data_IF_119539474967
#
_entry.id   IF_119539474967
#
_cell.length_a   1.000
_cell.length_b   1.000
_cell.length_c   1.000
_cell.angle_alpha   90.00
_cell.angle_beta   90.00
_cell.angle_gamma   90.00
#
_symmetry.space_group_name_H-M   'P 1'
#
loop_
_entity.id
_entity.type
_entity.pdbx_description
1 polymer ?
#
# COMPACT_ATOMS: atom_id res chain seq x y z
N UNK A 1 53.55 46.00 -7.56
CA UNK A 1 52.79 47.56 -8.47
C UNK A 1 51.18 47.24 -7.80
N UNK A 2 51.26 48.08 -6.73
CA UNK A 2 50.18 48.42 -5.82
C UNK A 2 49.85 49.79 -6.49
N UNK A 3 48.72 50.44 -6.91
CA UNK A 3 47.96 51.07 -6.55
C UNK A 3 46.67 51.52 -5.89
N UNK A 4 46.17 52.03 -4.86
CA UNK A 4 46.25 53.64 -4.68
C UNK A 4 45.04 54.01 -5.43
N UNK A 5 43.64 54.38 -4.71
CA UNK A 5 43.82 55.00 -3.46
C UNK A 5 42.23 55.58 -3.45
N UNK A 6 41.29 55.05 -1.94
CA UNK A 6 41.34 56.12 -0.54
C UNK A 6 40.02 57.28 -1.01
N UNK A 7 39.52 57.36 -0.39
CA UNK A 7 39.43 58.51 0.73
C UNK A 7 37.83 58.21 0.75
N UNK A 8 37.24 57.68 2.37
CA UNK A 8 36.75 58.11 3.36
C UNK A 8 35.77 59.05 3.25
N UNK A 9 34.87 59.04 4.49
CA UNK A 9 34.44 59.86 5.83
C UNK A 9 33.56 59.23 6.67
N UNK A 10 34.00 59.72 7.88
CA UNK A 10 33.51 59.09 9.20
C UNK A 10 32.18 60.20 9.54
N UNK A 11 30.92 59.53 9.94
CA UNK A 11 30.44 60.14 10.86
C UNK A 11 29.01 59.08 11.96
N UNK A 12 29.54 58.42 13.09
CA UNK A 12 28.33 58.03 14.18
C UNK A 12 27.86 59.16 14.77
N UNK A 13 26.31 59.37 15.17
CA UNK A 13 25.51 59.24 16.24
C UNK A 13 24.37 59.27 15.64
N UNK A 14 23.51 58.57 17.00
CA UNK A 14 21.85 57.70 17.00
C UNK A 14 20.97 59.78 17.37
N UNK A 15 19.80 59.41 16.51
CA UNK A 15 18.51 59.26 17.60
C UNK A 15 17.36 59.73 17.12
N UNK A 16 15.96 58.67 17.47
CA UNK A 16 14.74 59.28 17.79
C UNK A 16 14.08 59.09 16.18
N UNK A 17 13.04 58.06 16.36
CA UNK A 17 11.70 58.02 15.89
C UNK A 17 10.84 59.33 15.32
N UNK A 18 10.30 59.06 14.11
CA UNK A 18 8.92 59.78 13.98
C UNK A 18 8.19 58.36 13.06
N UNK A 19 7.17 57.56 13.67
CA UNK A 19 6.24 56.89 13.37
C UNK A 19 5.17 57.98 12.43
N UNK A 20 5.43 56.93 11.12
CA UNK A 20 4.05 57.77 10.40
C UNK A 20 3.22 56.20 9.62
N UNK A 21 1.98 56.07 9.70
CA UNK A 21 1.32 55.36 9.25
C UNK A 21 0.72 55.70 7.89
N UNK A 22 1.35 55.03 6.78
CA UNK A 22 0.62 54.90 5.23
C UNK A 22 -0.19 53.42 5.40
N UNK A 23 -1.53 53.32 5.22
CA UNK A 23 -2.20 52.22 4.70
C UNK A 23 -1.93 51.58 3.84
N UNK A 24 -1.89 50.43 3.53
CA UNK A 24 -1.08 49.10 2.29
C UNK A 24 -2.31 48.47 2.26
N UNK A 25 -3.54 48.79 2.22
CA UNK A 25 -4.49 47.08 1.90
C UNK A 25 -4.09 46.11 1.24
N UNK A 26 -3.57 45.25 1.79
CA UNK A 26 -3.75 43.76 0.91
C UNK A 26 -4.49 42.60 1.85
N UNK A 27 -5.52 42.48 1.27
CA UNK A 27 -6.19 41.70 1.97
C UNK A 27 -5.86 40.21 2.11
N UNK A 28 -5.51 40.10 2.99
CA UNK A 28 -5.23 38.90 3.31
C UNK A 28 -6.53 37.89 3.81
N UNK A 29 -6.92 37.37 2.86
CA UNK A 29 -7.96 36.07 2.87
C UNK A 29 -7.40 35.55 3.94
N UNK A 30 -7.38 35.24 5.49
CA UNK A 30 -7.43 34.60 5.92
C UNK A 30 -8.70 33.28 5.54
N UNK A 31 -8.31 32.08 4.68
CA UNK A 31 -9.21 31.12 4.73
C UNK A 31 -9.34 30.65 6.15
N UNK A 32 -10.94 30.97 6.53
CA UNK A 32 -11.38 29.91 7.60
C UNK A 32 -10.57 28.60 7.30
N UNK A 33 -10.05 28.08 8.99
CA UNK A 33 -9.75 26.86 8.86
C UNK A 33 -11.13 26.06 9.44
N UNK A 34 -11.45 25.67 8.63
CA UNK A 34 -13.03 24.95 8.98
C UNK A 34 -12.54 23.68 10.00
N UNK A 35 -12.18 24.06 10.68
CA UNK A 35 -12.38 22.98 11.79
C UNK A 35 -13.79 22.10 11.72
N UNK A 36 -14.17 21.32 10.63
CA UNK A 36 -14.88 20.50 10.88
C UNK A 36 -14.92 18.84 11.57
N UNK A 37 -14.35 18.82 12.56
CA UNK A 37 -14.02 17.63 12.92
C UNK A 37 -15.46 16.97 12.88
N UNK A 38 -16.44 16.61 11.70
CA UNK A 38 -17.26 16.06 11.25
C UNK A 38 -17.00 14.08 12.22
N UNK A 39 -18.34 14.26 13.38
CA UNK A 39 -18.34 12.82 13.81
C UNK A 39 -18.68 11.59 12.96
N UNK A 40 -16.55 11.18 12.84
CA UNK A 40 -17.05 10.04 11.54
C UNK A 40 -17.72 9.31 12.34
N UNK A 41 -18.58 8.95 11.46
CA UNK A 41 -19.17 7.09 11.59
C UNK A 41 -17.93 6.68 11.62
N UNK A 42 -17.48 5.38 12.18
CA UNK A 42 -16.34 4.86 11.95
C UNK A 42 -17.12 3.47 11.45
N UNK A 43 -18.56 3.49 11.37
CA UNK A 43 -19.07 2.32 10.65
C UNK A 43 -19.03 2.70 9.39
N UNK A 44 -18.85 3.24 8.94
CA UNK A 44 -18.95 3.78 7.41
C UNK A 44 -17.96 3.22 6.35
N UNK A 45 -17.64 2.25 5.44
CA UNK A 45 -16.30 2.15 4.82
C UNK A 45 -15.50 3.32 4.66
N UNK A 46 -14.52 3.06 4.72
CA UNK A 46 -13.47 4.41 4.64
C UNK A 46 -13.47 4.30 2.96
N UNK A 47 -13.28 5.33 2.25
CA UNK A 47 -13.53 5.61 0.55
C UNK A 47 -12.40 5.25 0.43
N UNK A 48 -12.22 4.63 -0.96
CA UNK A 48 -10.98 4.46 -1.77
C UNK A 48 -10.71 6.32 -2.20
N UNK A 49 -9.32 5.98 -1.91
CA UNK A 49 -8.50 7.44 -2.64
C UNK A 49 -8.41 7.32 -3.63
N UNK A 50 -8.42 8.66 -4.48
CA UNK A 50 -8.21 8.97 -5.76
C UNK A 50 -6.81 9.55 -6.62
N UNK A 51 -6.06 9.53 -5.26
CA UNK A 51 -4.28 10.03 -5.17
C UNK A 51 -3.40 8.80 -4.87
N UNK A 52 -1.98 9.22 -5.28
CA UNK A 52 -0.89 8.21 -5.25
C UNK A 52 -0.12 9.53 -3.93
N UNK A 53 0.47 9.09 -2.94
CA UNK A 53 1.53 9.72 -2.19
C UNK A 53 2.64 10.10 -2.71
N UNK A 54 3.80 10.67 -3.20
CA UNK A 54 4.90 10.68 -3.39
C UNK A 54 5.99 10.36 -2.34
N UNK A 55 6.32 9.53 -2.87
CA UNK A 55 7.58 8.49 -1.93
C UNK A 55 8.58 8.18 -2.86
N UNK A 56 9.77 8.37 -2.39
CA UNK A 56 10.72 7.96 -2.87
C UNK A 56 11.24 6.35 -2.05
N UNK A 57 11.07 6.32 -0.92
CA UNK A 57 11.66 5.11 -0.37
C UNK A 57 10.72 4.09 -0.91
N UNK A 58 8.99 4.10 -1.20
CA UNK A 58 7.99 3.03 -1.78
C UNK A 58 8.51 2.40 -3.09
N UNK A 59 9.30 1.24 -2.80
CA UNK A 59 9.26 0.83 -4.40
C UNK A 59 8.33 -0.05 -4.81
N UNK A 60 6.86 0.32 -5.15
CA UNK A 60 5.65 -0.34 -5.33
C UNK A 60 5.93 -1.37 -6.30
N UNK A 61 6.28 -1.09 -7.35
CA UNK A 61 6.84 -1.94 -8.74
C UNK A 61 7.64 -2.40 -8.74
N UNK A 62 7.91 -3.90 -9.18
CA UNK A 62 8.94 -4.77 -9.88
C UNK A 62 9.07 -5.51 -10.94
N UNK A 63 9.96 -4.84 -12.18
CA UNK A 63 9.94 -5.48 -13.42
C UNK A 63 11.25 -6.59 -13.70
N UNK A 64 10.35 -7.52 -14.78
CA UNK A 64 11.42 -8.01 -15.55
C UNK A 64 10.97 -8.07 -17.08
N UNK A 65 12.13 -6.52 -17.23
CA UNK A 65 12.29 -6.38 -18.55
C UNK A 65 12.85 -7.12 -19.98
N UNK A 66 13.51 -8.59 -19.54
CA UNK A 66 13.38 -9.31 -20.01
C UNK A 66 12.44 -10.48 -20.75
N UNK A 67 11.14 -10.34 -20.16
CA UNK A 67 10.28 -11.08 -20.38
C UNK A 67 8.87 -10.71 -20.27
N UNK A 68 9.12 -8.61 -20.29
CA UNK A 68 8.15 -8.17 -20.39
C UNK A 68 6.97 -7.98 -19.08
N UNK A 69 7.17 -8.66 -18.20
CA UNK A 69 6.99 -8.57 -16.72
C UNK A 69 6.77 -7.52 -16.13
N UNK A 70 5.57 -7.17 -14.97
CA UNK A 70 5.54 -6.34 -14.18
C UNK A 70 4.83 -6.46 -12.84
N UNK A 71 5.37 -6.09 -11.72
CA UNK A 71 4.52 -6.29 -10.59
C UNK A 71 3.95 -5.69 -9.55
N UNK A 72 2.55 -4.98 -9.53
CA UNK A 72 2.99 -4.75 -7.98
C UNK A 72 2.74 -5.09 -6.71
N UNK A 73 3.40 -4.27 -5.80
CA UNK A 73 4.07 -5.00 -4.88
C UNK A 73 3.17 -4.67 -3.87
N UNK A 74 2.61 -5.81 -3.43
CA UNK A 74 1.55 -5.31 -1.96
C UNK A 74 2.00 -6.32 -0.98
N UNK A 75 2.53 -5.73 0.06
CA UNK A 75 2.79 -6.44 1.44
C UNK A 75 1.71 -7.56 1.26
N UNK A 76 1.90 -8.91 2.38
CA UNK A 76 1.63 -10.29 2.43
C UNK A 76 0.95 -10.84 1.50
N UNK A 77 0.67 -10.12 0.33
CA UNK A 77 -0.02 -11.05 -1.09
C UNK A 77 0.99 -11.85 -1.56
N UNK A 78 1.57 -12.33 -1.04
CA UNK A 78 2.82 -13.79 -1.39
C UNK A 78 3.87 -12.61 -2.26
N UNK A 79 4.58 -11.36 -1.64
CA UNK A 79 4.98 -10.50 -2.11
C UNK A 79 6.67 -11.01 -1.75
N UNK A 80 7.13 -11.86 -0.60
CA UNK A 80 8.07 -12.01 -0.36
C UNK A 80 8.69 -13.26 -1.33
N UNK A 81 7.39 -14.20 -1.59
CA UNK A 81 8.00 -14.74 -2.90
C UNK A 81 7.98 -14.72 -4.39
N UNK A 82 7.16 -13.22 -4.46
CA UNK A 82 7.26 -13.07 -5.78
C UNK A 82 8.38 -12.02 -6.11
N UNK A 83 8.74 -11.34 -4.91
CA UNK A 83 10.80 -10.89 -4.88
C UNK A 83 11.52 -11.62 -5.48
N UNK A 84 11.76 -12.99 -4.72
CA UNK A 84 12.54 -13.54 -4.79
C UNK A 84 12.28 -14.30 -6.63
N UNK A 85 11.29 -14.56 -6.84
CA UNK A 85 10.80 -14.60 -8.35
C UNK A 85 11.84 -13.97 -9.67
N UNK A 86 11.20 -12.81 -9.07
CA UNK A 86 11.58 -11.69 -10.45
C UNK A 86 13.01 -11.15 -10.13
N UNK A 87 13.54 -11.46 -8.81
CA UNK A 87 14.96 -11.24 -8.90
C UNK A 87 15.55 -12.67 -9.52
N UNK A 88 15.28 -14.09 -9.37
CA UNK A 88 15.37 -14.93 -10.01
C UNK A 88 15.45 -14.59 -11.50
N UNK A 89 14.42 -14.30 -12.43
CA UNK A 89 14.17 -13.57 -13.34
C UNK A 89 15.12 -12.56 -14.19
N UNK A 90 15.57 -11.85 -13.43
CA UNK A 90 16.38 -11.18 -13.66
C UNK A 90 17.65 -11.45 -13.42
N UNK A 91 18.37 -12.05 -13.14
CA UNK A 91 19.70 -12.52 -12.85
C UNK A 91 20.57 -13.40 -14.13
N UNK A 92 21.50 -12.36 -14.11
CA UNK A 92 22.55 -13.01 -15.29
C UNK A 92 22.61 -14.06 -15.62
N UNK A 93 23.03 -15.25 -14.49
CA UNK A 93 23.43 -16.30 -14.07
C UNK A 93 22.23 -17.19 -13.67
N UNK A 94 21.20 -18.05 -14.07
CA UNK A 94 20.18 -18.54 -13.52
C UNK A 94 21.00 -19.77 -12.91
N UNK A 95 22.29 -20.88 -13.09
CA UNK A 95 22.65 -21.67 -12.67
C UNK A 95 23.31 -21.53 -11.09
N UNK A 96 23.77 -20.29 -11.09
CA UNK A 96 24.47 -20.23 -10.03
C UNK A 96 23.19 -18.97 -8.99
N UNK A 97 22.30 -18.76 -9.18
CA UNK A 97 21.32 -17.98 -8.39
C UNK A 97 21.14 -18.97 -6.95
N UNK A 98 21.61 -17.96 -5.82
CA UNK A 98 21.00 -18.74 -4.83
C UNK A 98 19.22 -17.90 -4.87
N UNK A 99 18.19 -18.89 -4.42
CA UNK A 99 17.07 -18.11 -4.12
C UNK A 99 16.85 -17.76 -3.15
N UNK A 100 17.49 -17.76 -1.42
CA UNK A 100 17.72 -17.31 -0.57
C UNK A 100 18.50 -16.31 -0.39
N UNK A 101 19.16 -15.28 -1.28
CA UNK A 101 19.56 -14.22 -2.12
C UNK A 101 18.72 -13.75 -2.86
N UNK A 102 18.21 -12.51 -2.26
CA UNK A 102 17.96 -11.48 -3.72
C UNK A 102 18.40 -10.23 -3.33
N UNK A 103 18.63 -9.22 -4.14
CA UNK A 103 19.32 -8.06 -4.26
C UNK A 103 17.60 -7.21 -4.76
N UNK A 104 17.46 -6.18 -3.83
CA UNK A 104 16.19 -5.69 -4.08
C UNK A 104 16.54 -4.65 -5.55
N UNK A 105 17.04 -5.24 -6.40
CA UNK A 105 16.90 -4.32 -7.53
C UNK A 105 15.94 -4.26 -8.70
N UNK A 106 15.85 -3.39 -9.26
CA UNK A 106 14.32 -3.14 -10.40
C UNK A 106 13.43 -3.46 -10.08
N UNK A 107 13.14 -3.05 -8.35
CA UNK A 107 12.40 -2.27 -8.31
C UNK A 107 12.09 -0.39 -8.39
N UNK A 108 10.96 0.15 -8.33
CA UNK A 108 10.96 1.20 -8.66
C UNK A 108 9.23 2.08 -8.38
N UNK A 109 9.68 3.09 -7.95
CA UNK A 109 8.42 3.92 -6.61
C UNK A 109 7.35 3.98 -7.19
N UNK A 110 7.33 4.28 -8.53
CA UNK A 110 5.71 4.33 -9.58
C UNK A 110 5.94 3.70 -10.86
N UNK A 111 4.62 3.74 -11.16
CA UNK A 111 4.28 3.12 -12.46
C UNK A 111 5.31 4.44 -13.75
N UNK A 112 5.47 5.76 -13.32
CA UNK A 112 5.75 6.51 -14.23
C UNK A 112 7.38 6.30 -14.39
N UNK A 113 7.91 6.03 -12.43
CA UNK A 113 9.28 5.86 -12.87
C UNK A 113 9.53 4.63 -13.38
N UNK A 114 8.96 3.92 -13.59
CA UNK A 114 9.40 2.35 -14.28
C UNK A 114 9.19 2.50 -16.36
N UNK A 115 8.26 3.14 -16.19
CA UNK A 115 7.96 3.20 -17.51
C UNK A 115 9.30 4.47 -18.36
N UNK A 116 9.51 5.29 -17.58
CA UNK A 116 10.73 6.18 -17.91
C UNK A 116 11.88 5.43 -18.05
N UNK A 117 12.35 4.63 -16.31
CA UNK A 117 13.45 3.70 -16.75
C UNK A 117 13.78 2.35 -17.97
N UNK A 118 12.35 1.74 -18.09
CA UNK A 118 12.25 0.69 -19.60
C UNK A 118 12.10 1.64 -21.02
N UNK A 119 12.08 3.18 -21.02
CA UNK A 119 11.92 3.53 -22.19
C UNK A 119 10.16 3.17 -22.96
N UNK A 120 9.36 3.38 -22.13
CA UNK A 120 8.08 2.04 -22.60
C UNK A 120 7.10 3.32 -23.51
N UNK A 121 7.45 4.37 -23.47
CA UNK A 121 6.71 5.65 -24.41
C UNK A 121 5.06 6.07 -23.79
N UNK A 122 5.35 5.80 -22.39
CA UNK A 122 4.47 6.50 -21.85
C UNK A 122 3.04 5.21 -20.58
N UNK A 123 2.95 5.78 -19.56
CA UNK A 123 2.35 4.72 -18.96
C UNK A 123 1.60 3.47 -19.70
N UNK A 124 0.03 4.23 -20.25
CA UNK A 124 -0.13 3.45 -20.99
C UNK A 124 0.45 2.27 -21.96
N UNK A 125 1.27 3.12 -22.50
CA UNK A 125 1.92 1.79 -23.16
C UNK A 125 2.91 0.97 -22.87
N UNK A 126 2.92 0.99 -21.35
CA UNK A 126 3.78 0.12 -20.81
C UNK A 126 2.72 -0.64 -20.32
N UNK A 127 1.55 -0.86 -20.42
CA UNK A 127 0.53 -1.69 -19.69
C UNK A 127 0.00 -2.46 -21.30
N UNK A 128 0.08 -2.18 -22.37
CA UNK A 128 0.28 -3.00 -23.79
C UNK A 128 1.50 -3.57 -24.12
N UNK A 129 2.98 -3.46 -23.45
CA UNK A 129 3.98 -4.13 -23.60
C UNK A 129 4.48 -4.68 -22.40
N UNK A 130 4.21 -4.77 -21.28
CA UNK A 130 4.31 -5.63 -19.46
C UNK A 130 2.84 -5.92 -19.69
N UNK A 131 2.44 -7.09 -19.27
CA UNK A 131 1.77 -7.90 -18.48
C UNK A 131 1.73 -7.59 -16.79
N UNK A 132 1.07 -6.60 -16.53
CA UNK A 132 1.52 -6.03 -14.96
C UNK A 132 0.53 -6.97 -14.05
N UNK A 133 1.52 -7.90 -13.59
CA UNK A 133 0.40 -8.57 -12.26
C UNK A 133 -0.12 -7.78 -11.34
N UNK A 134 -0.71 -7.89 -10.59
CA UNK A 134 -1.11 -7.69 -9.11
C UNK A 134 -1.78 -9.13 -8.39
N UNK A 135 -0.92 -9.37 -7.27
CA UNK A 135 -1.57 -10.51 -6.60
C UNK A 135 -2.75 -9.77 -5.55
N UNK A 136 -3.65 -10.48 -5.17
CA UNK A 136 -4.58 -9.85 -4.15
C UNK A 136 -4.38 -11.01 -3.20
N UNK A 137 -5.40 -10.42 -2.05
CA UNK A 137 -5.32 -11.59 -1.09
C UNK A 137 -6.76 -11.27 -0.12
N UNK A 138 -7.49 -12.17 0.30
CA UNK A 138 -8.57 -11.93 1.29
C UNK A 138 -8.04 -10.79 2.41
N UNK A 139 -9.04 -9.86 2.87
CA UNK A 139 -8.81 -8.55 3.40
C UNK A 139 -8.67 -8.91 4.41
N UNK A 140 -8.84 -9.60 5.55
CA UNK A 140 -9.35 -10.50 6.70
C UNK A 140 -8.13 -11.26 6.97
N UNK A 141 -7.59 -12.31 5.82
CA UNK A 141 -6.43 -13.24 5.91
C UNK A 141 -5.18 -12.52 5.88
N UNK A 142 -5.29 -10.90 4.62
CA UNK A 142 -4.29 -9.97 4.77
C UNK A 142 -4.06 -9.53 5.91
N UNK A 143 -5.03 -8.97 6.88
CA UNK A 143 -4.60 -7.92 8.44
C UNK A 143 -3.91 -9.21 9.13
N UNK A 144 -4.68 -10.13 9.28
CA UNK A 144 -4.46 -11.43 10.26
C UNK A 144 -2.86 -11.65 10.00
N UNK A 145 -2.06 -11.90 8.85
CA UNK A 145 -1.14 -12.35 8.87
C UNK A 145 -0.15 -10.91 8.60
N UNK A 146 -0.41 -9.80 8.61
CA UNK A 146 0.12 -8.18 8.62
C UNK A 146 0.60 -8.47 10.66
N UNK A 147 -0.61 -8.23 11.06
CA UNK A 147 -0.44 -8.52 12.41
C UNK A 147 -0.01 -9.70 13.05
N UNK A 148 0.15 -10.85 12.95
CA UNK A 148 0.64 -11.99 13.36
C UNK A 148 2.04 -11.33 13.27
N UNK A 149 2.87 -11.02 12.38
CA UNK A 149 4.15 -11.23 11.83
C UNK A 149 4.61 -9.83 12.76
N UNK A 150 4.34 -8.73 12.52
CA UNK A 150 4.71 -7.53 13.20
C UNK A 150 4.42 -7.74 14.46
N UNK A 151 2.91 -7.50 15.07
CA UNK A 151 2.78 -6.94 16.39
C UNK A 151 2.85 -8.84 17.24
N UNK A 152 2.28 -9.59 17.15
CA UNK A 152 2.25 -10.55 17.83
C UNK A 152 3.94 -11.56 17.77
N UNK A 153 4.43 -11.73 16.31
CA UNK A 153 5.78 -12.83 16.72
C UNK A 153 6.65 -11.43 16.24
N UNK A 154 6.74 -10.47 15.91
CA UNK A 154 7.53 -9.61 16.12
C UNK A 154 8.84 -9.74 15.06
N UNK A 155 8.31 -10.11 13.90
CA UNK A 155 9.61 -11.19 13.19
C UNK A 155 10.05 -10.18 12.33
N UNK A 156 11.36 -9.57 12.32
CA UNK A 156 11.99 -8.83 11.99
C UNK A 156 12.40 -7.63 12.22
N UNK A 157 11.83 -7.19 13.61
CA UNK A 157 12.17 -5.85 13.99
C UNK A 157 13.17 -5.81 15.01
N UNK A 158 13.60 -5.03 14.76
CA UNK A 158 14.32 -3.95 16.25
C UNK A 158 13.85 -4.14 17.29
N UNK A 159 14.19 -4.61 18.82
CA UNK A 159 13.32 -4.36 20.26
C UNK A 159 12.95 -3.14 19.97
N UNK A 160 13.17 -1.82 19.65
CA UNK A 160 12.57 -0.28 19.78
C UNK A 160 11.68 0.04 18.55
N UNK A 161 11.57 -1.19 17.35
CA UNK A 161 10.76 -0.88 16.32
C UNK A 161 9.39 -1.19 16.72
N UNK A 162 8.30 -0.18 16.80
CA UNK A 162 6.65 -0.74 17.03
C UNK A 162 6.20 -0.03 15.64
N UNK A 163 5.45 -1.23 14.88
CA UNK A 163 4.79 -0.56 13.91
C UNK A 163 3.11 -0.97 14.21
N UNK A 164 2.51 -1.26 15.54
CA UNK A 164 1.54 -1.62 16.18
C UNK A 164 0.82 -0.27 16.94
N UNK A 165 1.29 0.89 16.99
CA UNK A 165 0.44 1.59 17.46
C UNK A 165 0.78 1.53 19.14
N UNK A 166 1.45 1.15 19.49
CA UNK A 166 1.70 0.63 20.92
C UNK A 166 0.44 -0.05 21.59
N UNK A 167 -0.23 -0.69 20.73
CA UNK A 167 -0.97 -2.00 21.34
C UNK A 167 -0.45 -3.18 21.20
N UNK A 168 0.70 -3.34 21.33
CA UNK A 168 1.42 -4.76 21.35
C UNK A 168 0.67 -5.89 20.78
N UNK A 169 -0.03 -6.59 21.50
CA UNK A 169 -0.52 -7.94 21.27
C UNK A 169 -2.11 -7.72 20.91
N UNK A 170 -2.85 -6.45 21.15
CA UNK A 170 -4.25 -6.86 21.17
C UNK A 170 -4.69 -5.94 20.10
N UNK A 171 -5.12 -6.78 19.18
CA UNK A 171 -5.79 -6.33 17.48
C UNK A 171 -7.16 -5.46 17.92
N UNK A 172 -7.72 -5.44 18.75
CA UNK A 172 -9.20 -4.72 19.29
C UNK A 172 -8.34 -3.07 18.92
N UNK A 173 -7.43 -2.62 19.78
CA UNK A 173 -6.37 -1.26 19.91
C UNK A 173 -5.99 -1.25 18.71
N UNK A 174 -5.40 -2.33 17.65
CA UNK A 174 -4.77 -2.04 16.12
C UNK A 174 -5.73 -1.64 15.60
N UNK A 175 -6.80 -2.56 15.63
CA UNK A 175 -7.51 -2.08 14.22
C UNK A 175 -8.20 -0.59 14.47
N UNK A 176 -8.19 -0.42 15.45
CA UNK A 176 -9.06 1.21 16.08
C UNK A 176 -8.01 2.25 15.74
N UNK A 177 -6.97 2.32 15.98
CA UNK A 177 -5.79 3.03 15.76
C UNK A 177 -5.61 2.57 14.15
N UNK A 178 -5.64 1.86 13.52
CA UNK A 178 -5.23 1.60 12.32
C UNK A 178 -6.26 2.44 11.30
N UNK A 179 -7.41 1.99 11.67
CA UNK A 179 -8.95 2.83 11.19
C UNK A 179 -8.74 4.67 11.57
N UNK A 180 -8.48 4.98 12.44
CA UNK A 180 -8.35 6.67 13.12
C UNK A 180 -7.13 7.08 11.84
N UNK A 181 -5.95 6.29 11.65
CA UNK A 181 -5.18 6.51 10.54
C UNK A 181 -5.93 7.12 9.42
N UNK A 182 -5.97 5.62 9.04
CA UNK A 182 -6.82 5.64 7.50
C UNK A 182 -7.55 7.07 7.20
N UNK A 183 -8.79 7.26 7.92
CA UNK A 183 -9.53 8.34 7.94
C UNK A 183 -8.88 9.49 7.91
N UNK A 184 -7.77 9.58 8.72
CA UNK A 184 -6.81 10.89 8.42
C UNK A 184 -6.24 11.13 6.65
N UNK A 185 -5.57 9.77 6.47
CA UNK A 185 -5.21 9.47 5.06
C UNK A 185 -6.16 9.93 4.01
N UNK A 186 -7.30 9.69 4.35
CA UNK A 186 -8.36 9.83 3.41
C UNK A 186 -9.13 11.32 3.24
N UNK A 187 -8.79 11.70 4.62
CA UNK A 187 -8.97 13.42 4.14
C UNK A 187 -7.92 14.33 4.18
N UNK A 188 -6.75 13.86 3.62
CA UNK A 188 -5.75 14.58 3.64
C UNK A 188 -5.16 15.24 4.71
N UNK A 189 -5.50 14.89 5.99
CA UNK A 189 -4.89 15.27 7.54
C UNK A 189 -3.69 14.34 7.70
N UNK A 190 -3.08 13.27 7.11
CA UNK A 190 -1.95 12.72 7.24
C UNK A 190 -1.96 12.07 6.06
N UNK A 191 -0.31 11.92 5.73
CA UNK A 191 0.59 11.53 4.65
C UNK A 191 0.78 10.15 5.19
N UNK A 192 0.75 8.57 4.13
CA UNK A 192 0.69 7.50 5.04
C UNK A 192 2.36 7.20 5.21
N UNK A 193 2.29 6.40 6.83
CA UNK A 193 3.58 5.61 7.08
C UNK A 193 3.46 4.65 5.67
N UNK A 194 4.63 4.77 5.55
CA UNK A 194 4.75 3.78 3.86
C UNK A 194 4.64 1.93 5.15
N UNK A 195 5.15 1.78 6.03
CA UNK A 195 5.41 0.52 6.80
C UNK A 195 3.74 -0.19 6.89
N UNK A 196 3.15 0.79 7.89
CA UNK A 196 1.70 0.44 7.86
C UNK A 196 1.14 0.20 6.07
N UNK A 197 1.14 1.07 5.48
CA UNK A 197 0.74 1.02 4.21
C UNK A 197 0.92 -0.34 3.69
N UNK A 198 2.33 -0.54 3.29
CA UNK A 198 2.70 -1.88 2.31
C UNK A 198 2.23 -2.98 3.32
N UNK A 199 1.78 -3.22 4.42
CA UNK A 199 1.36 -4.28 5.31
C UNK A 199 0.22 -4.40 4.97
N UNK A 200 -0.78 -2.91 5.59
CA UNK A 200 -2.35 -2.45 6.57
C UNK A 200 -3.17 -2.02 5.70
N UNK A 201 -2.26 -1.11 4.88
CA UNK A 201 -3.56 -0.29 4.11
C UNK A 201 -4.62 -1.43 2.82
N UNK A 202 -5.70 -0.59 2.87
CA UNK A 202 -6.51 -1.27 1.64
C UNK A 202 -5.83 -1.12 0.04
N UNK A 203 -5.71 -2.79 -0.50
CA UNK A 203 -4.79 -2.94 -1.37
C UNK A 203 -5.63 -2.43 -2.59
N UNK A 204 -6.53 -1.69 -2.58
CA UNK A 204 -7.45 -0.65 -3.69
C UNK A 204 -6.67 0.64 -3.89
N UNK A 205 -5.70 0.95 -2.23
CA UNK A 205 -4.94 2.17 -2.12
C UNK A 205 -3.80 1.78 -2.68
N UNK A 206 -3.55 1.08 -3.09
CA UNK A 206 -1.93 0.68 -3.27
C UNK A 206 -1.60 0.71 -5.27
N UNK A 207 -0.47 0.94 -5.59
CA UNK A 207 -0.28 0.86 -7.26
C UNK A 207 -0.99 1.73 -8.10
N UNK A 208 -1.42 3.15 -7.88
CA UNK A 208 -2.04 3.46 -8.68
C UNK A 208 -3.72 2.86 -8.91
N UNK A 209 -3.80 2.42 -8.30
CA UNK A 209 -5.15 1.14 -8.99
C UNK A 209 -6.66 1.86 -9.17
N UNK A 210 -6.12 3.21 -8.65
CA UNK A 210 -8.05 3.98 -8.85
C UNK A 210 -8.01 4.80 -10.48
N UNK A 211 -6.23 4.66 -11.10
CA UNK A 211 -5.90 5.10 -12.32
C UNK A 211 -6.23 3.88 -13.10
N UNK A 212 -5.82 2.89 -13.13
CA UNK A 212 -5.22 1.88 -13.75
C UNK A 212 -5.20 0.41 -13.41
N UNK A 213 -7.01 0.09 -12.66
CA UNK A 213 -7.50 -0.57 -12.51
C UNK A 213 -7.63 -1.82 -13.59
N UNK A 214 -8.31 -0.94 -14.76
CA UNK A 214 -8.56 -2.26 -15.89
C UNK A 214 -7.45 -2.55 -16.86
N UNK A 215 -6.09 -2.38 -16.68
CA UNK A 215 -4.99 -2.77 -17.09
C UNK A 215 -4.00 -3.95 -16.32
N UNK A 216 -4.60 -4.42 -15.06
CA UNK A 216 -3.92 -4.88 -13.88
C UNK A 216 -4.82 -6.82 -14.37
N UNK A 217 -3.83 -7.73 -14.42
CA UNK A 217 -3.89 -8.95 -14.15
C UNK A 217 -3.93 -9.08 -12.32
N UNK A 218 -4.89 -9.55 -12.35
CA UNK A 218 -5.06 -10.31 -10.92
C UNK A 218 -5.13 -11.83 -10.65
N UNK A 219 -4.33 -12.09 -9.79
CA UNK A 219 -4.20 -13.27 -9.12
C UNK A 219 -4.49 -13.35 -7.77
N UNK A 220 -5.64 -14.45 -7.72
CA UNK A 220 -5.99 -14.56 -5.76
C UNK A 220 -5.03 -15.10 -5.25
N UNK A 221 -4.58 -14.85 -4.36
CA UNK A 221 -3.18 -15.80 -3.17
C UNK A 221 -4.38 -16.33 -2.29
N UNK A 222 -4.54 -17.65 -1.92
CA UNK A 222 -5.44 -18.24 -1.52
C UNK A 222 -5.59 -18.85 0.07
N UNK A 223 -6.44 -18.73 1.15
CA UNK A 223 -6.04 -19.54 2.40
C UNK A 223 -5.61 -20.34 2.56
N UNK A 224 -6.54 -21.49 1.40
CA UNK A 224 -5.69 -22.63 1.24
C UNK A 224 -5.54 -23.24 0.69
N UNK A 225 -5.17 -24.58 -0.08
CA UNK A 225 -4.42 -24.83 -1.58
C UNK A 225 -3.54 -24.01 -2.40
N UNK A 226 -2.21 -23.91 -1.92
CA UNK A 226 -1.04 -23.43 -2.60
C UNK A 226 -0.89 -23.86 -3.97
N UNK A 227 -0.91 -25.25 -4.31
CA UNK A 227 -0.30 -26.08 -5.06
C UNK A 227 -1.46 -25.25 -6.67
N UNK A 228 -2.33 -25.21 -6.21
CA UNK A 228 -3.61 -24.77 -7.56
C UNK A 228 -2.83 -23.00 -7.77
N UNK A 229 -2.84 -22.49 -7.00
CA UNK A 229 -2.20 -20.91 -6.76
C UNK A 229 -0.63 -20.67 -7.86
N UNK A 230 0.35 -21.94 -7.54
CA UNK A 230 1.66 -21.82 -7.86
C UNK A 230 1.30 -22.55 -9.26
N UNK A 231 0.60 -23.36 -9.53
CA UNK A 231 0.40 -23.32 -10.92
C UNK A 231 -0.28 -22.33 -11.62
N UNK A 232 -1.37 -21.41 -11.31
CA UNK A 232 -1.46 -20.35 -11.50
C UNK A 232 -0.15 -19.02 -12.11
N UNK A 233 0.67 -18.86 -11.26
CA UNK A 233 1.69 -17.88 -11.55
C UNK A 233 2.40 -18.78 -12.23
N UNK A 234 2.85 -20.10 -12.72
CA UNK A 234 3.62 -20.43 -13.73
C UNK A 234 2.92 -20.54 -15.12
N UNK A 235 1.66 -20.60 -14.86
CA UNK A 235 0.96 -20.43 -16.32
C UNK A 235 1.06 -18.87 -16.75
N UNK A 236 1.31 -18.06 -15.79
CA UNK A 236 1.30 -16.29 -16.24
C UNK A 236 2.72 -16.16 -16.76
N UNK A 237 3.83 -16.83 -16.01
CA UNK A 237 5.37 -16.57 -16.69
C UNK A 237 5.29 -17.44 -17.66
N UNK A 238 5.07 -18.55 -18.20
CA UNK A 238 5.08 -19.13 -19.03
C UNK A 238 4.51 -18.45 -20.25
N UNK A 239 2.99 -18.02 -20.44
CA UNK A 239 2.76 -17.02 -21.11
C UNK A 239 3.73 -15.53 -21.99
N UNK A 240 4.30 -15.28 -20.22
CA UNK A 240 5.53 -14.37 -21.03
C UNK A 240 6.88 -15.05 -21.77
N UNK A 241 6.89 -16.11 -22.19
CA UNK A 241 7.97 -16.82 -22.53
C UNK A 241 9.14 -17.59 -21.88
N UNK A 242 8.87 -17.32 -20.39
CA UNK A 242 9.63 -18.20 -19.29
C UNK A 242 10.16 -19.34 -19.76
N UNK A 243 11.51 -19.61 -20.20
CA UNK A 243 11.87 -20.97 -20.44
C UNK A 243 11.51 -21.99 -19.48
N UNK A 244 10.98 -23.11 -19.95
CA UNK A 244 10.69 -24.67 -19.38
C UNK A 244 11.08 -25.02 -17.26
N UNK A 245 12.88 -24.83 -18.17
CA UNK A 245 13.62 -25.03 -16.80
C UNK A 245 13.53 -24.17 -16.00
N UNK A 246 12.91 -22.79 -16.18
CA UNK A 246 13.24 -21.79 -15.13
C UNK A 246 11.99 -21.70 -14.26
N UNK A 247 10.76 -22.25 -15.31
CA UNK A 247 9.61 -23.14 -14.61
C UNK A 247 9.84 -23.70 -13.42
N UNK A 248 10.13 -24.71 -13.96
CA UNK A 248 10.31 -26.34 -13.16
C UNK A 248 11.23 -25.70 -11.93
N UNK A 249 11.92 -25.16 -12.08
CA UNK A 249 12.90 -24.49 -10.97
C UNK A 249 12.01 -23.79 -10.05
N UNK A 250 11.35 -22.61 -10.41
CA UNK A 250 10.65 -21.74 -9.64
C UNK A 250 9.27 -22.61 -8.96
N UNK A 251 8.47 -23.32 -9.65
CA UNK A 251 7.69 -24.24 -9.11
C UNK A 251 8.29 -25.02 -8.15
N UNK A 252 9.41 -25.84 -8.09
CA UNK A 252 9.59 -26.80 -6.95
C UNK A 252 10.04 -25.73 -5.53
N UNK A 253 10.84 -24.33 -6.08
CA UNK A 253 11.33 -23.32 -4.84
C UNK A 253 9.89 -22.92 -4.38
N UNK A 254 8.63 -22.38 -4.87
CA UNK A 254 7.69 -22.15 -4.47
C UNK A 254 7.41 -23.55 -3.36
N UNK A 255 7.44 -24.23 -3.93
CA UNK A 255 6.51 -25.55 -3.20
C UNK A 255 8.12 -25.79 -1.55
N UNK A 256 8.97 -25.70 -1.89
CA UNK A 256 10.10 -26.49 -0.61
C UNK A 256 10.02 -25.20 0.21
N UNK A 257 10.26 -23.57 -0.22
CA UNK A 257 10.29 -22.53 0.67
C UNK A 257 9.32 -22.10 1.04
N UNK A 258 9.83 -22.57 2.47
CA UNK A 258 9.05 -22.18 4.20
C UNK A 258 9.67 -20.64 4.47
N UNK A 259 8.10 -19.72 3.90
CA UNK A 259 9.13 -18.01 4.23
C UNK A 259 9.08 -18.25 5.98
N UNK A 260 9.76 -17.67 6.93
CA UNK A 260 9.76 -17.41 8.53
C UNK A 260 8.91 -16.93 9.07
N UNK A 261 8.13 -16.26 8.12
CA UNK A 261 6.83 -16.18 8.66
C UNK A 261 5.52 -16.37 8.03
N UNK A 262 5.61 -17.51 7.71
CA UNK A 262 4.20 -18.42 7.41
C UNK A 262 3.25 -18.39 8.33
N UNK A 263 2.86 -17.33 8.48
CA UNK A 263 1.90 -17.01 9.87
C UNK A 263 0.70 -17.77 9.79
N UNK A 264 0.28 -18.34 8.50
CA UNK A 264 -1.06 -19.35 8.34
C UNK A 264 -1.16 -20.66 9.08
N UNK A 265 -0.20 -21.19 9.58
CA UNK A 265 -0.22 -22.16 9.97
C UNK A 265 0.33 -22.72 11.82
N UNK A 266 0.53 -21.34 12.55
CA UNK A 266 0.50 -21.10 13.31
C UNK A 266 -1.36 -21.28 14.54
N UNK A 267 -1.31 -21.52 15.41
CA UNK A 267 -2.43 -22.13 16.14
C UNK A 267 -2.39 -20.67 16.61
N UNK A 268 -1.86 -19.72 17.55
CA UNK A 268 -2.16 -18.02 17.16
C UNK A 268 -2.80 -17.58 16.16
N UNK A 269 -2.17 -17.87 15.16
CA UNK A 269 -2.81 -17.43 14.24
C UNK A 269 -4.41 -17.68 14.14
N UNK A 270 -4.36 -19.02 14.03
CA UNK A 270 -6.24 -19.33 13.83
C UNK A 270 -6.87 -18.80 15.15
N UNK A 271 -6.68 -18.52 16.16
CA UNK A 271 -7.06 -18.21 17.54
C UNK A 271 -7.33 -16.11 16.85
N UNK A 272 -6.32 -16.19 16.62
CA UNK A 272 -6.92 -14.39 16.63
C UNK A 272 -7.72 -14.36 15.53
N UNK A 273 -7.96 -15.10 14.54
CA UNK A 273 -8.99 -15.08 13.30
C UNK A 273 -10.32 -15.12 13.71
N UNK A 274 -10.11 -16.49 14.62
CA UNK A 274 -11.33 -17.12 15.07
C UNK A 274 -11.96 -15.59 15.93
N UNK A 275 -10.97 -15.02 17.10
CA UNK A 275 -11.55 -13.97 18.29
C UNK A 275 -12.32 -12.70 17.14
N UNK A 276 -11.27 -12.67 15.87
CA UNK A 276 -11.90 -11.30 14.76
C UNK A 276 -13.05 -12.00 14.59
N UNK A 277 -13.40 -12.90 14.17
CA UNK A 277 -14.87 -13.53 13.46
C UNK A 277 -16.25 -13.51 14.87
N UNK A 278 -15.40 -13.89 15.37
CA UNK A 278 -16.54 -13.62 16.94
C UNK A 278 -16.57 -12.22 17.58
N UNK A 279 -15.65 -11.40 17.77
CA UNK A 279 -16.10 -9.71 18.24
C UNK A 279 -16.78 -9.24 16.84
N UNK A 280 -18.60 -8.57 16.85
CA UNK A 280 -19.08 -8.73 15.56
C UNK A 280 -18.26 -7.13 15.43
N UNK A 281 -18.71 -6.14 16.59
CA UNK A 281 -18.02 -4.95 16.49
C UNK A 281 -16.74 -5.02 15.82
N UNK A 282 -15.44 -5.34 16.57
CA UNK A 282 -14.55 -5.09 15.61
C UNK A 282 -14.83 -5.71 14.01
N UNK A 283 -15.18 -6.87 14.07
CA UNK A 283 -15.18 -7.08 12.90
C UNK A 283 -15.55 -6.34 11.79
N UNK A 284 -17.18 -5.66 11.80
CA UNK A 284 -17.40 -4.18 11.54
C UNK A 284 -16.33 -3.34 11.21
N UNK A 285 -15.15 -3.09 11.95
CA UNK A 285 -14.96 -2.05 11.51
C UNK A 285 -13.63 -2.42 11.12
N UNK A 286 -13.01 -3.71 10.83
CA UNK A 286 -12.68 -4.56 9.81
C UNK A 286 -12.58 -4.31 8.40
N UNK A 287 -14.52 -4.97 8.26
CA UNK A 287 -15.21 -4.88 7.03
C UNK A 287 -15.33 -3.31 6.16
N UNK A 288 -15.48 -2.49 7.48
CA UNK A 288 -15.37 -0.52 6.71
C UNK A 288 -13.84 -0.24 6.26
N UNK A 289 -12.97 -1.10 7.17
CA UNK A 289 -11.78 -0.30 6.69
C UNK A 289 -11.43 -0.92 5.07
N UNK A 290 -12.09 -2.37 5.15
CA UNK A 290 -11.53 -3.19 3.71
C UNK A 290 -12.69 -3.12 2.95
N UNK A 291 -13.85 -2.22 3.08
CA UNK A 291 -15.36 -3.17 2.10
C UNK A 291 -14.23 -2.49 0.46
N UNK A 292 -13.92 -2.20 0.23
CA UNK A 292 -13.77 -1.98 -1.46
C UNK A 292 -12.57 -3.04 -1.77
N UNK A 293 -11.74 -3.61 -1.05
CA UNK A 293 -10.86 -4.46 -1.44
C UNK A 293 -12.19 -5.88 -1.36
N UNK A 294 -13.07 -6.07 -0.67
CA UNK A 294 -13.96 -6.90 -0.81
C UNK A 294 -15.12 -6.89 -2.37
N UNK A 295 -15.53 -5.80 -2.28
CA UNK A 295 -16.16 -5.26 -3.31
C UNK A 295 -15.42 -5.37 -4.86
N UNK A 296 -14.31 -4.55 -4.86
CA UNK A 296 -13.55 -4.99 -6.29
C UNK A 296 -12.82 -5.95 -6.44
N UNK A 297 -12.45 -6.58 -5.93
CA UNK A 297 -11.77 -8.05 -5.92
C UNK A 297 -12.54 -9.23 -6.01
N UNK A 298 -13.92 -9.25 -5.39
CA UNK A 298 -15.03 -10.08 -5.56
C UNK A 298 -14.59 -11.70 -4.35
N UNK A 299 -14.24 -10.81 -3.00
CA UNK A 299 -14.20 -11.75 -1.92
C UNK A 299 -15.40 -11.55 -1.45
N UNK A 300 -16.11 -12.75 -0.76
CA UNK A 300 -17.31 -12.56 0.19
C UNK A 300 -17.06 -11.48 1.22
N UNK A 301 -18.11 -10.76 1.45
CA UNK A 301 -18.39 -9.63 3.03
C UNK A 301 -18.45 -11.34 3.94
N UNK A 302 -17.62 -11.16 4.76
CA UNK A 302 -18.43 -12.03 6.20
C UNK A 302 -19.68 -11.16 6.62
N UNK A 303 -20.27 -12.59 6.98
CA UNK A 303 -21.99 -12.29 7.21
C UNK A 303 -22.31 -11.19 8.61
N UNK A 304 -20.98 -11.30 9.57
CA UNK A 304 -20.86 -10.11 10.62
C UNK A 304 -20.85 -8.97 9.96
N UNK A 305 -20.10 -8.87 8.78
CA UNK A 305 -20.08 -7.29 8.32
C UNK A 305 -21.83 -6.33 7.96
N UNK A 306 -22.43 -7.17 7.56
CA UNK A 306 -23.80 -6.61 7.21
C UNK A 306 -24.17 -5.46 7.96
N UNK A 307 -24.28 -4.19 7.87
CA UNK A 307 -24.97 -3.24 8.68
C UNK A 307 -26.30 -4.05 8.39
N UNK A 308 -27.39 -4.00 9.65
CA UNK A 308 -28.74 -4.23 9.54
C UNK A 308 -28.97 -2.66 9.15
N UNK A 309 -29.69 -2.63 8.05
CA UNK A 309 -30.48 -1.69 8.20
C UNK A 309 -30.93 -1.35 9.08
N UNK A 310 -30.86 -0.21 10.40
CA UNK A 310 -31.70 0.59 11.15
C UNK A 310 -32.62 0.82 10.62
N UNK A 311 -33.84 1.07 10.61
CA UNK A 311 -35.10 0.69 10.21
C UNK A 311 -35.04 2.29 10.43
N UNK A 312 -34.85 3.23 9.67
CA UNK A 312 -35.35 4.96 9.77
C UNK A 312 -36.55 4.55 8.33
N UNK A 313 -37.59 3.87 8.53
CA UNK A 313 -38.96 4.74 8.08
C UNK A 313 -38.39 5.87 8.07
N UNK A 314 -38.72 6.62 6.49
CA UNK A 314 -38.62 8.24 6.18
C UNK A 314 -38.03 8.58 5.74
N UNK A 315 -36.80 8.08 4.38
CA UNK A 315 -37.15 9.56 3.50
C UNK A 315 -36.54 8.88 2.60
N UNK A 316 -37.57 9.18 1.69
CA UNK A 316 -37.46 8.88 0.04
C UNK A 316 -36.70 10.27 -0.35
N UNK A 317 -35.85 9.92 -1.28
CA UNK A 317 -35.08 10.70 -2.15
C UNK A 317 -34.55 9.71 -3.38
N UNK A 318 -35.44 9.98 -4.79
CA UNK A 318 -35.50 9.38 -5.73
C UNK A 318 -33.77 9.58 -6.74
N UNK A 319 -33.54 8.60 -6.72
CA UNK A 319 -31.99 8.64 -7.30
C UNK A 319 -32.64 8.42 -9.15
N UNK A 320 -32.69 9.84 -9.60
CA UNK A 320 -32.90 10.42 -11.13
C UNK A 320 -31.25 9.61 -11.39
N UNK A 321 -31.51 8.41 -12.63
CA UNK A 321 -30.54 8.53 -13.82
C UNK A 321 -30.56 8.82 -14.75
N UNK A 322 -29.56 9.25 -15.43
CA UNK A 322 -30.03 9.52 -16.53
C UNK A 322 -28.83 9.58 -17.53
N UNK A 323 -28.18 8.27 -18.11
CA UNK A 323 -27.66 7.91 -19.30
C UNK A 323 -25.76 8.24 -19.15
#
# INVERSE_FOLDING_TARGET
>A
MLKNRNILIFFIITFLSISYETEGKKHHNKKAVFRNDENINETLPIPMIQKSFPNFDKKEYLASPKYKLGLCMIGKNFSSMMDRIFCFLNHSNKKRFDFGECQRTHRHESLSIMQKTYRAGGVKKMFKKYQMLMIIRNPIDRLISGFMQLCYFRIYLKPNEDYCYGCGKNLNCFVSKLQKELWKVARNKMIPNQFHDYHFYPQTWQCEYYKFKPYYTYIKYPSSNKSSFYKTIINHLDKAHVPKKHLNFLYDKMHSIKTEHTTNSKEATKLYKDSLYSNITLLKKVCAIFYHDFIEFNYDLPSGCYQSPKNNSNSSIALNTSF
#
